data_IF_185376110974
#
_entry.id   IF_185376110974
#
_cell.length_a   1.000
_cell.length_b   1.000
_cell.length_c   1.000
_cell.angle_alpha   90.00
_cell.angle_beta   90.00
_cell.angle_gamma   90.00
#
_symmetry.space_group_name_H-M   'P 1'
#
loop_
_entity.id
_entity.type
_entity.pdbx_description
1 polymer ?
#
# COMPACT_ATOMS: atom_id res chain seq x y z
N UNK A 1 -1.97 -78.22 24.01
CA UNK A 1 -0.55 -77.68 23.67
C UNK A 1 -0.40 -76.40 24.10
N UNK A 2 -0.04 -76.14 25.01
CA UNK A 2 1.38 -75.76 25.21
C UNK A 2 2.06 -74.66 24.03
N UNK A 3 2.43 -73.32 24.57
CA UNK A 3 2.93 -72.88 25.70
C UNK A 3 3.31 -71.34 25.31
N UNK A 4 3.61 -70.06 26.27
CA UNK A 4 3.15 -69.84 28.12
C UNK A 4 3.58 -68.62 28.32
N UNK A 5 3.35 -68.27 29.59
CA UNK A 5 3.32 -67.28 30.02
C UNK A 5 4.13 -66.04 29.72
N UNK A 6 3.77 -64.98 30.49
CA UNK A 6 4.02 -64.33 32.16
C UNK A 6 3.54 -62.95 32.29
N UNK A 7 2.56 -63.24 33.27
CA UNK A 7 2.30 -61.74 34.13
C UNK A 7 3.64 -61.36 34.60
N UNK A 8 3.68 -60.24 34.82
CA UNK A 8 2.45 -59.26 36.35
C UNK A 8 3.01 -57.61 36.27
N UNK A 9 1.76 -56.37 36.19
CA UNK A 9 1.09 -55.62 36.43
C UNK A 9 2.68 -54.91 37.49
N UNK A 10 1.91 -53.67 38.60
CA UNK A 10 2.44 -52.18 38.02
C UNK A 10 3.27 -51.87 39.10
N UNK A 11 3.53 -50.47 38.65
CA UNK A 11 4.08 -49.62 39.89
C UNK A 11 4.22 -47.95 39.13
N UNK A 12 3.81 -46.73 39.92
CA UNK A 12 4.01 -45.73 39.95
C UNK A 12 5.36 -45.15 40.09
N UNK A 13 6.02 -44.08 39.61
CA UNK A 13 6.60 -42.48 40.12
C UNK A 13 7.36 -41.90 39.26
N UNK A 14 7.08 -40.11 39.73
CA UNK A 14 7.90 -39.75 39.79
C UNK A 14 8.96 -39.12 38.46
N UNK A 15 8.74 -38.01 38.09
CA UNK A 15 8.95 -36.56 37.83
C UNK A 15 10.58 -36.56 37.09
N UNK A 16 11.23 -36.03 35.74
CA UNK A 16 12.27 -35.08 35.46
C UNK A 16 12.37 -34.51 34.26
N UNK A 17 12.06 -33.49 34.74
CA UNK A 17 12.19 -31.91 33.91
C UNK A 17 13.80 -32.28 33.21
N UNK A 18 13.57 -32.08 32.00
CA UNK A 18 15.10 -31.98 31.30
C UNK A 18 14.83 -30.73 30.68
N UNK A 19 15.62 -29.96 31.67
CA UNK A 19 15.81 -28.87 30.82
C UNK A 19 17.34 -28.85 29.64
N UNK A 20 17.23 -28.95 28.68
CA UNK A 20 18.59 -28.30 27.50
C UNK A 20 18.79 -27.39 27.85
N UNK A 21 20.36 -27.17 29.15
CA UNK A 21 21.13 -25.95 28.39
C UNK A 21 21.92 -26.20 27.67
N UNK A 22 22.32 -25.45 26.19
CA UNK A 22 23.17 -25.63 25.54
C UNK A 22 23.98 -24.32 25.96
N UNK A 23 25.44 -24.96 26.30
CA UNK A 23 26.70 -24.64 26.31
C UNK A 23 27.33 -23.40 24.92
N UNK A 24 27.44 -22.46 25.98
CA UNK A 24 28.31 -21.13 25.31
C UNK A 24 30.22 -21.79 24.86
N UNK A 25 30.04 -22.12 23.88
CA UNK A 25 31.69 -22.07 23.67
C UNK A 25 32.18 -20.60 22.79
N UNK A 26 32.92 -20.15 22.91
CA UNK A 26 33.42 -18.82 22.85
C UNK A 26 34.47 -18.89 21.50
N UNK A 27 34.16 -18.07 20.95
CA UNK A 27 35.29 -18.32 19.79
C UNK A 27 35.71 -16.82 19.27
N UNK A 28 36.85 -16.23 19.65
CA UNK A 28 37.34 -15.34 20.00
C UNK A 28 37.38 -14.61 18.23
N UNK A 29 36.85 -14.57 17.48
CA UNK A 29 36.61 -13.71 16.15
C UNK A 29 35.44 -13.73 15.31
N UNK A 30 34.21 -13.91 15.67
CA UNK A 30 33.20 -13.68 15.30
C UNK A 30 32.88 -12.32 14.96
N UNK A 31 32.01 -11.69 14.23
CA UNK A 31 31.40 -10.56 14.33
C UNK A 31 30.63 -10.24 15.25
N UNK A 32 30.78 -9.29 15.78
CA UNK A 32 29.62 -8.34 16.95
C UNK A 32 28.40 -8.67 16.26
N UNK A 33 27.68 -9.79 16.69
CA UNK A 33 26.03 -9.26 16.23
C UNK A 33 25.72 -8.32 16.46
N UNK A 34 25.62 -7.12 15.64
CA UNK A 34 24.86 -5.83 15.52
C UNK A 34 23.29 -5.92 16.50
N UNK A 35 23.56 -5.49 17.57
CA UNK A 35 22.09 -6.08 18.22
C UNK A 35 21.04 -4.72 17.52
N UNK A 36 20.58 -5.36 16.44
CA UNK A 36 18.75 -4.84 16.05
C UNK A 36 18.14 -4.25 17.11
N UNK A 37 18.75 -3.31 17.61
CA UNK A 37 17.74 -2.65 18.64
C UNK A 37 16.14 -2.38 18.49
N UNK A 38 15.96 -3.75 19.48
CA UNK A 38 14.72 -4.33 19.29
C UNK A 38 13.28 -3.24 19.06
N UNK A 39 12.97 -3.15 17.54
CA UNK A 39 12.22 -2.87 17.13
C UNK A 39 11.04 -2.62 18.01
N UNK A 40 10.48 -1.60 18.28
CA UNK A 40 9.19 -1.90 18.89
C UNK A 40 8.38 -0.86 18.23
N UNK A 41 7.65 -1.99 16.98
CA UNK A 41 7.65 -1.88 15.69
C UNK A 41 6.32 -0.43 15.82
N UNK A 42 6.12 0.21 15.04
CA UNK A 42 5.02 1.24 15.24
C UNK A 42 3.66 0.98 14.69
N UNK A 43 3.67 -0.54 14.74
CA UNK A 43 2.16 -1.00 14.86
C UNK A 43 1.74 -0.89 16.27
N UNK A 44 2.61 -0.76 17.26
CA UNK A 44 1.89 -0.86 18.87
C UNK A 44 1.67 0.58 19.36
N UNK A 45 1.55 1.54 18.04
CA UNK A 45 1.49 2.98 18.28
C UNK A 45 0.49 2.85 17.40
N UNK A 46 -0.52 2.42 17.30
CA UNK A 46 -2.29 3.15 16.39
C UNK A 46 -2.25 4.72 16.37
N UNK A 47 -3.15 4.72 15.78
CA UNK A 47 -3.37 6.06 15.67
C UNK A 47 -5.34 6.15 15.85
N UNK A 48 -5.41 6.93 17.17
CA UNK A 48 -6.75 7.10 17.83
C UNK A 48 -7.40 7.60 16.54
N UNK A 49 -8.70 7.94 16.71
CA UNK A 49 -9.48 7.88 15.51
C UNK A 49 -10.84 7.77 16.11
N UNK A 50 -12.02 9.11 15.89
CA UNK A 50 -13.22 9.08 16.31
C UNK A 50 -14.21 8.45 14.96
N UNK A 51 -13.80 8.49 14.07
CA UNK A 51 -14.38 7.03 12.87
C UNK A 51 -13.24 6.47 12.76
N UNK A 52 -13.92 5.24 12.84
CA UNK A 52 -13.63 3.93 13.09
C UNK A 52 -13.85 3.00 11.70
N UNK A 53 -14.14 3.87 10.76
CA UNK A 53 -14.04 3.33 8.93
C UNK A 53 -12.30 2.85 8.54
N UNK A 54 -12.50 1.87 7.89
CA UNK A 54 -11.16 1.86 7.53
C UNK A 54 -10.73 2.33 6.20
N UNK A 55 -9.66 3.42 6.58
CA UNK A 55 -9.62 4.53 5.52
C UNK A 55 -8.19 4.05 4.92
N UNK A 56 -8.10 3.72 3.40
CA UNK A 56 -7.26 3.17 2.89
C UNK A 56 -7.00 4.20 1.69
N UNK A 57 -5.42 4.18 1.03
CA UNK A 57 -5.03 5.23 0.24
C UNK A 57 -4.41 4.24 -1.29
N UNK A 58 -5.63 4.38 -2.22
CA UNK A 58 -4.64 3.41 -3.43
C UNK A 58 -3.34 4.55 -3.93
N UNK A 59 -2.71 3.13 -4.03
CA UNK A 59 -1.16 3.92 -4.07
C UNK A 59 -0.56 3.48 -5.51
N UNK A 60 0.49 3.95 -6.37
CA UNK A 60 0.58 3.68 -7.77
C UNK A 60 2.13 3.34 -7.81
N UNK A 61 3.43 2.59 -7.62
CA UNK A 61 4.45 2.13 -7.32
C UNK A 61 5.36 2.05 -8.78
N UNK A 62 5.10 3.29 -9.70
CA UNK A 62 5.63 3.57 -10.88
C UNK A 62 6.60 4.56 -11.60
N UNK A 63 6.33 5.60 -10.24
CA UNK A 63 7.79 6.85 -10.61
C UNK A 63 8.70 6.59 -10.47
N UNK A 64 9.43 7.37 -11.56
CA UNK A 64 11.19 6.35 -11.31
C UNK A 64 11.83 7.97 -11.80
N UNK A 65 12.98 8.32 -11.66
CA UNK A 65 14.07 9.22 -11.63
C UNK A 65 14.75 8.96 -12.92
N UNK A 66 15.41 9.71 -13.48
CA UNK A 66 16.98 9.58 -14.38
C UNK A 66 17.83 8.68 -13.41
N UNK A 67 18.43 8.07 -11.95
CA UNK A 67 19.38 7.66 -11.48
C UNK A 67 18.61 6.73 -10.59
N UNK A 68 17.75 6.21 -10.67
CA UNK A 68 16.68 5.34 -10.11
C UNK A 68 16.55 3.83 -11.40
N UNK A 69 16.24 4.58 -12.63
CA UNK A 69 16.02 3.95 -13.79
C UNK A 69 17.37 3.80 -14.91
N UNK A 70 18.42 3.60 -14.08
CA UNK A 70 19.50 3.30 -15.21
C UNK A 70 19.99 4.88 -15.83
N UNK A 71 19.49 5.61 -16.82
CA UNK A 71 20.27 6.85 -16.77
C UNK A 71 18.51 8.06 -17.39
N UNK A 72 17.40 7.30 -17.62
CA UNK A 72 16.14 7.71 -17.95
C UNK A 72 15.30 8.10 -17.06
N UNK A 73 14.63 8.97 -17.23
CA UNK A 73 13.39 9.12 -16.56
C UNK A 73 12.06 8.31 -16.52
N UNK A 74 11.37 7.70 -15.51
CA UNK A 74 9.86 6.81 -15.73
C UNK A 74 8.80 7.35 -16.58
N UNK A 75 8.54 6.89 -17.41
CA UNK A 75 7.35 7.21 -18.33
C UNK A 75 6.25 7.52 -17.25
N UNK A 76 5.83 7.48 -16.22
CA UNK A 76 4.73 7.99 -15.57
C UNK A 76 5.07 9.42 -15.05
N UNK A 77 6.51 10.34 -15.52
CA UNK A 77 6.96 11.14 -15.04
C UNK A 77 7.15 12.62 -16.67
N UNK A 78 7.17 11.60 -17.50
CA UNK A 78 7.54 12.11 -19.11
C UNK A 78 6.35 12.06 -19.67
N UNK A 79 5.48 10.93 -19.53
CA UNK A 79 4.24 10.70 -20.46
C UNK A 79 5.58 10.33 -22.21
N UNK A 80 4.77 11.20 -23.34
CA UNK A 80 5.36 11.18 -24.54
C UNK A 80 6.02 12.68 -24.63
N UNK A 81 5.56 13.62 -24.29
CA UNK A 81 5.78 15.23 -24.59
C UNK A 81 6.33 15.89 -23.11
N UNK A 82 6.80 15.67 -22.02
CA UNK A 82 7.95 16.05 -20.80
C UNK A 82 9.04 15.51 -20.73
N UNK A 83 9.85 16.55 -20.29
CA UNK A 83 11.17 16.03 -20.18
C UNK A 83 11.67 17.10 -18.99
N UNK A 84 11.81 15.66 -17.79
CA UNK A 84 11.70 15.67 -16.49
C UNK A 84 13.55 17.00 -15.96
N UNK A 85 14.20 16.89 -17.76
CA UNK A 85 15.56 17.36 -17.28
C UNK A 85 15.36 19.17 -17.63
N UNK A 86 14.44 19.37 -18.27
CA UNK A 86 14.53 20.78 -18.19
C UNK A 86 13.77 21.21 -17.09
N UNK A 87 14.22 22.27 -16.62
CA UNK A 87 14.10 22.74 -15.31
C UNK A 87 13.73 23.81 -15.34
N UNK A 88 12.68 24.70 -14.85
CA UNK A 88 12.80 26.33 -14.69
C UNK A 88 13.20 26.69 -13.66
N UNK A 89 13.10 28.02 -13.55
CA UNK A 89 13.58 29.48 -12.86
C UNK A 89 13.33 29.41 -11.31
N UNK A 90 12.13 28.65 -11.00
CA UNK A 90 11.51 28.19 -9.61
C UNK A 90 12.24 26.66 -8.99
N UNK A 91 12.65 26.19 -9.92
CA UNK A 91 13.51 24.54 -10.05
C UNK A 91 11.89 23.64 -10.21
N UNK A 92 11.08 24.07 -10.91
CA UNK A 92 10.02 23.06 -11.26
C UNK A 92 10.84 22.29 -12.37
N UNK A 93 10.70 20.98 -12.68
CA UNK A 93 10.84 20.33 -13.88
C UNK A 93 9.79 20.09 -14.72
N UNK A 94 9.90 19.99 -15.42
CA UNK A 94 8.71 19.39 -16.65
C UNK A 94 8.17 18.21 -16.67
N UNK A 95 7.24 17.83 -15.71
CA UNK A 95 6.49 16.31 -15.57
C UNK A 95 5.37 16.32 -16.29
N UNK A 96 4.81 15.38 -16.48
CA UNK A 96 3.55 15.21 -17.04
C UNK A 96 2.18 14.87 -16.05
N UNK A 97 2.42 15.86 -15.11
CA UNK A 97 0.90 16.22 -14.01
C UNK A 97 0.54 18.13 -14.04
N UNK A 98 -0.88 17.79 -14.16
CA UNK A 98 -0.76 19.58 -13.44
C UNK A 98 -0.69 19.66 -11.91
N UNK A 99 -0.35 18.76 -11.11
CA UNK A 99 0.20 18.87 -9.97
C UNK A 99 1.61 18.32 -9.37
N UNK A 100 2.06 19.30 -8.33
CA UNK A 100 3.61 19.02 -8.43
C UNK A 100 3.85 18.61 -7.18
N UNK A 101 4.67 17.68 -7.26
CA UNK A 101 4.48 16.68 -6.11
C UNK A 101 5.65 17.91 -4.42
N UNK A 102 5.27 17.98 -3.71
CA UNK A 102 6.06 18.72 -2.66
C UNK A 102 7.35 18.64 -2.80
N UNK A 103 7.81 17.76 -2.33
CA UNK A 103 8.72 17.02 -2.59
C UNK A 103 9.91 16.95 -3.85
N UNK A 104 9.21 17.08 -4.82
CA UNK A 104 9.87 17.22 -6.36
C UNK A 104 9.13 15.78 -7.18
N UNK A 105 9.57 15.38 -8.18
CA UNK A 105 9.39 14.00 -8.91
C UNK A 105 10.76 13.44 -8.24
N UNK A 106 10.31 12.00 -8.16
CA UNK A 106 10.48 10.85 -7.54
C UNK A 106 10.77 9.33 -7.63
N UNK A 107 11.03 8.41 -6.94
CA UNK A 107 11.67 7.44 -7.32
C UNK A 107 10.44 6.52 -6.36
N UNK A 108 9.62 5.56 -6.74
CA UNK A 108 8.51 4.86 -5.69
C UNK A 108 9.50 4.25 -4.79
N UNK A 109 10.78 3.70 -5.19
CA UNK A 109 11.26 2.67 -4.53
C UNK A 109 12.23 3.60 -3.05
N UNK A 110 12.42 5.08 -3.83
CA UNK A 110 13.25 5.77 -2.84
C UNK A 110 12.80 5.76 -0.66
N UNK A 111 13.44 5.13 -0.06
CA UNK A 111 13.38 4.98 1.12
C UNK A 111 12.94 6.12 1.89
N UNK A 112 13.31 7.40 1.52
CA UNK A 112 13.44 8.32 2.14
C UNK A 112 11.92 9.16 2.16
N UNK A 113 11.50 9.04 0.52
CA UNK A 113 10.22 9.26 -0.05
C UNK A 113 9.01 8.47 0.81
N UNK A 114 9.13 6.66 0.96
CA UNK A 114 8.43 5.80 1.43
C UNK A 114 8.01 6.11 2.84
N UNK A 115 9.11 6.41 3.30
CA UNK A 115 9.50 7.05 5.10
C UNK A 115 7.93 8.15 5.22
N UNK A 116 8.54 9.30 4.32
CA UNK A 116 7.98 10.24 4.45
C UNK A 116 6.13 10.22 4.34
N UNK A 117 5.88 9.19 3.00
CA UNK A 117 4.16 9.45 2.44
C UNK A 117 3.95 8.59 3.59
N UNK A 118 4.58 7.16 4.30
CA UNK A 118 3.87 6.39 5.05
C UNK A 118 3.81 7.20 6.85
N UNK A 119 4.35 8.31 7.26
CA UNK A 119 4.05 9.03 8.18
C UNK A 119 2.87 9.78 7.69
N UNK A 120 2.83 10.45 7.02
CA UNK A 120 1.75 11.45 6.47
C UNK A 120 0.40 10.39 6.68
N UNK A 121 0.29 9.77 5.77
CA UNK A 121 -0.86 8.64 5.92
C UNK A 121 -1.17 8.21 7.18
N UNK A 122 -0.01 8.06 8.01
CA UNK A 122 -0.57 7.72 9.89
C UNK A 122 -0.88 8.85 10.16
N UNK A 123 -0.41 10.04 10.01
CA UNK A 123 -0.80 11.39 10.38
C UNK A 123 -2.27 11.78 10.17
N UNK A 124 -2.18 11.57 9.06
CA UNK A 124 -3.58 11.79 8.32
C UNK A 124 -5.19 10.31 8.62
N UNK A 125 -4.59 9.72 9.44
CA UNK A 125 -6.04 8.39 9.93
C UNK A 125 -5.70 7.68 9.10
N UNK A 126 -4.93 7.28 7.81
CA UNK A 126 -5.33 6.25 6.64
C UNK A 126 -4.33 5.08 7.09
N UNK A 127 -5.35 3.83 7.52
CA UNK A 127 -4.97 2.74 7.88
C UNK A 127 -3.82 1.82 7.21
N UNK A 128 -3.69 2.40 6.04
CA UNK A 128 -2.66 1.36 4.73
C UNK A 128 -2.93 1.86 3.90
N UNK A 129 -2.19 1.10 2.79
CA UNK A 129 -2.30 1.23 1.45
C UNK A 129 -2.88 0.09 0.08
N UNK A 130 -3.69 0.61 -0.95
CA UNK A 130 -3.79 -0.56 -1.68
C UNK A 130 -2.73 -0.50 -2.44
N UNK A 131 -1.69 -0.77 -2.77
CA UNK A 131 -1.08 -0.85 -4.10
C UNK A 131 -1.08 -1.63 -5.35
N UNK A 132 -1.28 -1.40 -6.62
CA UNK A 132 -1.40 -1.89 -8.02
C UNK A 132 -0.11 -2.63 -7.83
N UNK A 133 0.07 -4.02 -8.42
CA UNK A 133 1.10 -4.51 -8.46
C UNK A 133 0.84 -5.64 -9.97
N UNK A 134 2.04 -5.58 -11.06
CA UNK A 134 1.60 -6.14 -11.93
C UNK A 134 2.17 -7.67 -12.43
N UNK A 135 2.35 -8.38 -11.34
CA UNK A 135 3.02 -9.91 -11.25
C UNK A 135 4.43 -9.63 -10.62
N UNK A 136 5.14 -10.81 -10.60
CA UNK A 136 6.73 -10.51 -10.47
C UNK A 136 7.42 -11.06 -10.96
N UNK A 137 7.41 -10.68 -12.42
CA UNK A 137 8.52 -10.25 -13.65
C UNK A 137 8.09 -8.85 -14.66
N UNK A 138 7.61 -8.21 -13.17
CA UNK A 138 7.24 -6.59 -13.45
C UNK A 138 8.09 -5.56 -13.32
N UNK A 139 8.95 -5.63 -13.02
CA UNK A 139 10.37 -4.81 -12.94
C UNK A 139 10.88 -4.53 -14.33
N UNK A 140 10.85 -3.27 -14.63
CA UNK A 140 11.02 -3.20 -16.83
C UNK A 140 11.60 -1.44 -16.54
N UNK A 141 11.55 -1.13 -17.97
CA UNK A 141 12.66 0.38 -17.76
C UNK A 141 11.71 1.45 -17.98
N UNK A 142 9.97 1.13 -17.91
CA UNK A 142 9.17 1.69 -17.47
C UNK A 142 8.51 2.48 -16.00
N UNK A 143 9.06 0.71 -14.88
CA UNK A 143 8.73 1.14 -13.87
C UNK A 143 9.35 -0.13 -13.16
N UNK A 144 9.68 -0.28 -11.60
CA UNK A 144 9.96 -1.06 -10.99
C UNK A 144 9.10 -1.59 -10.07
N UNK A 145 8.31 -2.48 -10.45
CA UNK A 145 6.99 -2.16 -9.97
C UNK A 145 6.45 -3.42 -8.69
N UNK A 146 7.52 -4.27 -8.75
CA UNK A 146 7.56 -5.14 -7.81
C UNK A 146 8.72 -4.80 -6.65
N UNK A 147 9.96 -4.21 -7.20
CA UNK A 147 11.08 -3.87 -6.41
C UNK A 147 10.20 -2.39 -5.30
N UNK A 148 9.80 -1.67 -6.42
CA UNK A 148 9.20 -0.79 -5.23
C UNK A 148 7.89 -1.27 -4.46
N UNK A 149 6.98 -2.05 -4.80
CA UNK A 149 6.29 -2.45 -3.35
C UNK A 149 6.90 -3.61 -2.49
N UNK A 150 7.76 -4.17 -2.78
CA UNK A 150 8.82 -5.19 -1.83
C UNK A 150 9.57 -3.63 -0.98
N UNK A 151 9.92 -2.26 -1.22
CA UNK A 151 9.93 -1.25 -0.87
C UNK A 151 9.13 -0.61 -0.05
N UNK A 152 7.67 -0.60 -0.44
CA UNK A 152 6.97 0.29 0.30
C UNK A 152 6.42 -0.28 1.04
N UNK A 153 6.24 -1.83 1.23
CA UNK A 153 5.69 -3.46 2.35
C UNK A 153 7.32 -2.99 3.44
N UNK A 154 7.85 -2.06 3.33
CA UNK A 154 9.29 -2.46 4.50
C UNK A 154 8.65 -0.50 4.92
N UNK A 155 8.08 0.25 4.75
CA UNK A 155 8.10 1.46 4.96
C UNK A 155 6.87 1.12 5.55
N UNK A 156 5.66 1.03 5.27
CA UNK A 156 4.37 0.39 5.69
C UNK A 156 5.06 -0.73 7.23
N UNK A 157 5.54 -1.57 6.86
CA UNK A 157 5.51 -2.34 8.31
C UNK A 157 6.81 -1.23 9.55
N UNK A 158 7.27 -0.45 8.98
CA UNK A 158 7.96 0.76 10.09
C UNK A 158 7.25 1.54 10.10
N UNK A 159 6.05 1.95 9.71
CA UNK A 159 5.21 3.04 10.04
C UNK A 159 4.16 2.42 10.94
N UNK A 160 4.04 1.29 11.02
CA UNK A 160 2.84 0.57 11.84
C UNK A 160 1.16 0.37 10.77
N UNK A 161 1.33 0.47 9.24
CA UNK A 161 0.55 1.19 8.32
C UNK A 161 -0.10 -0.49 7.84
N UNK A 162 -1.02 -0.93 7.08
CA UNK A 162 -1.68 -2.03 6.71
C UNK A 162 -1.23 -1.94 5.10
N UNK A 163 -0.77 -3.20 4.15
CA UNK A 163 -0.91 -2.95 2.48
C UNK A 163 -1.71 -4.31 2.13
N UNK A 164 -2.60 -3.78 1.18
CA UNK A 164 -3.36 -4.70 0.49
C UNK A 164 -2.88 -4.60 -0.99
N UNK A 165 -3.06 -5.65 -1.98
CA UNK A 165 -2.45 -5.47 -3.00
C UNK A 165 -4.19 -5.54 -4.13
N UNK A 166 -3.81 -4.75 -4.92
CA UNK A 166 -4.40 -4.80 -6.11
C UNK A 166 -3.63 -5.50 -7.56
N UNK A 167 -4.00 -6.18 -7.81
CA UNK A 167 -3.62 -7.14 -8.76
C UNK A 167 -4.18 -6.92 -10.35
N UNK A 168 -3.21 -6.22 -10.97
CA UNK A 168 -3.14 -5.91 -12.43
C UNK A 168 -3.00 -6.90 -13.50
N UNK A 169 -3.92 -7.61 -13.80
CA UNK A 169 -4.56 -8.96 -14.51
C UNK A 169 -3.95 -8.50 -15.95
N UNK A 170 -4.19 -6.86 -16.13
CA UNK A 170 -3.28 -6.75 -17.54
C UNK A 170 -2.25 -6.49 -18.20
N UNK A 171 -1.29 -7.15 -17.06
CA UNK A 171 0.17 -7.59 -17.42
C UNK A 171 0.20 -9.18 -17.90
N UNK A 172 -0.77 -9.81 -17.56
CA UNK A 172 -1.13 -11.35 -18.43
C UNK A 172 -0.89 -11.36 -20.00
N UNK A 173 -1.23 -10.19 -20.73
CA UNK A 173 -1.43 -9.99 -21.92
C UNK A 173 -0.42 -10.64 -22.74
N UNK A 174 -0.49 -10.72 -23.91
CA UNK A 174 0.60 -11.42 -24.64
C UNK A 174 1.40 -12.73 -24.02
N UNK A 175 1.13 -12.89 -22.87
CA UNK A 175 1.67 -13.88 -22.64
C UNK A 175 1.23 -15.44 -22.73
N UNK A 176 2.12 -16.24 -23.06
CA UNK A 176 2.07 -17.72 -23.72
C UNK A 176 1.38 -18.87 -23.53
N UNK A 177 1.25 -18.72 -21.50
CA UNK A 177 0.40 -19.34 -20.18
C UNK A 177 0.33 -18.63 -19.39
N UNK A 178 -0.57 -17.89 -19.90
CA UNK A 178 -1.04 -16.96 -18.26
C UNK A 178 -1.45 -17.13 -17.06
N UNK A 179 -2.20 -18.78 -17.36
CA UNK A 179 -2.35 -19.28 -16.17
C UNK A 179 -1.02 -19.91 -15.55
N UNK A 180 0.32 -20.42 -16.00
CA UNK A 180 1.55 -20.32 -15.15
C UNK A 180 1.87 -18.99 -14.41
N UNK A 181 1.71 -17.63 -15.50
CA UNK A 181 2.07 -17.04 -14.72
C UNK A 181 1.37 -16.39 -14.19
N UNK A 182 0.02 -16.41 -13.64
CA UNK A 182 -1.04 -15.83 -12.65
C UNK A 182 -0.57 -16.75 -11.89
N UNK A 183 -0.56 -18.08 -11.47
CA UNK A 183 -0.37 -19.19 -10.80
C UNK A 183 1.39 -18.85 -9.77
N UNK A 184 2.42 -18.26 -10.74
CA UNK A 184 3.50 -17.65 -10.18
C UNK A 184 3.43 -16.73 -9.18
N UNK A 185 2.85 -15.70 -9.73
CA UNK A 185 2.53 -14.47 -9.15
C UNK A 185 1.53 -14.71 -7.80
N UNK A 186 0.15 -15.15 -7.91
CA UNK A 186 0.02 -15.82 -6.51
C UNK A 186 0.69 -16.72 -5.68
N UNK A 187 1.84 -17.28 -6.07
CA UNK A 187 2.58 -17.85 -5.06
C UNK A 187 3.94 -17.32 -4.76
N UNK A 188 4.00 -16.10 -5.55
CA UNK A 188 5.08 -15.11 -4.86
C UNK A 188 4.49 -13.99 -3.96
N UNK A 189 2.67 -13.83 -4.14
CA UNK A 189 2.31 -12.70 -3.63
C UNK A 189 2.18 -13.34 -1.94
N UNK A 190 1.47 -14.96 -1.89
CA UNK A 190 1.20 -15.46 -0.92
C UNK A 190 2.72 -15.67 0.07
N UNK A 191 3.25 -16.21 -0.42
CA UNK A 191 5.20 -16.18 0.12
C UNK A 191 5.80 -15.20 0.45
N UNK A 192 5.29 -14.00 -0.13
CA UNK A 192 6.11 -13.00 0.18
C UNK A 192 5.22 -11.40 0.86
N UNK A 193 4.02 -11.55 0.94
CA UNK A 193 3.12 -10.54 1.84
C UNK A 193 1.73 -11.48 2.74
N UNK A 194 0.87 -12.01 1.73
CA UNK A 194 -0.40 -12.43 2.45
C UNK A 194 0.03 -13.04 4.48
N UNK A 195 0.76 -13.45 4.73
CA UNK A 195 1.31 -13.99 6.20
C UNK A 195 1.55 -12.78 6.92
N UNK A 196 2.16 -11.99 6.39
CA UNK A 196 2.36 -10.38 7.00
C UNK A 196 1.60 -10.03 8.05
N UNK A 197 1.83 -9.50 9.11
CA UNK A 197 1.14 -8.73 10.21
C UNK A 197 0.51 -7.46 9.61
N UNK A 198 1.16 -7.02 8.88
CA UNK A 198 0.93 -5.60 7.91
C UNK A 198 0.07 -5.80 7.12
N UNK A 199 -0.05 -6.92 6.54
CA UNK A 199 -1.05 -7.58 5.06
C UNK A 199 -2.71 -7.22 5.80
N UNK A 200 -3.49 -6.85 5.26
CA UNK A 200 -4.43 -6.55 5.22
C UNK A 200 -5.28 -8.04 5.43
N UNK A 201 -6.20 -7.87 6.50
CA UNK A 201 -6.82 -9.64 6.50
C UNK A 201 -8.06 -9.09 6.82
N UNK A 202 -9.20 -10.22 6.49
CA UNK A 202 -10.52 -10.21 6.14
C UNK A 202 -10.93 -11.79 6.71
N UNK A 203 -12.08 -11.43 7.69
CA UNK A 203 -12.25 -12.54 8.03
C UNK A 203 -11.15 -13.92 8.76
N UNK A 204 -9.70 -13.26 8.76
CA UNK A 204 -8.43 -13.89 9.08
C UNK A 204 -7.86 -14.15 7.93
N UNK A 205 -8.42 -14.35 6.74
CA UNK A 205 -8.01 -14.53 4.92
C UNK A 205 -6.96 -13.05 4.89
N UNK A 206 -6.32 -13.57 3.78
CA UNK A 206 -5.82 -12.35 3.42
C UNK A 206 -6.22 -11.39 2.19
N UNK A 207 -6.64 -10.24 2.04
CA UNK A 207 -7.33 -9.40 0.88
C UNK A 207 -6.70 -9.70 -0.29
N UNK A 208 -7.05 -9.84 -1.35
CA UNK A 208 -6.75 -9.57 -2.71
C UNK A 208 -7.29 -9.04 -3.59
N UNK A 209 -7.49 -7.89 -3.93
CA UNK A 209 -7.86 -6.73 -5.20
C UNK A 209 -7.26 -7.37 -6.41
N UNK A 210 -8.12 -7.32 -7.34
CA UNK A 210 -7.87 -6.80 -8.77
C UNK A 210 -8.78 -5.49 -9.67
N UNK A 211 -7.68 -5.35 -10.28
CA UNK A 211 -8.12 -3.89 -11.48
C UNK A 211 -8.55 -4.54 -12.42
N UNK A 212 -9.98 -5.08 -12.49
CA UNK A 212 -10.71 -5.51 -13.59
C UNK A 212 -11.61 -6.66 -12.71
N UNK A 213 -11.08 -7.97 -13.17
CA UNK A 213 -10.86 -8.59 -14.21
C UNK A 213 -10.60 -8.20 -15.31
N UNK A 214 -9.66 -7.64 -16.58
CA UNK A 214 -9.73 -7.65 -17.95
C UNK A 214 -9.23 -8.62 -18.49
N UNK A 215 -8.39 -9.37 -18.16
CA UNK A 215 -7.92 -10.68 -18.73
C UNK A 215 -8.42 -11.86 -18.47
N UNK A 216 -8.28 -12.06 -17.44
CA UNK A 216 -8.82 -13.50 -17.15
C UNK A 216 -10.61 -13.37 -16.43
N UNK A 217 -11.18 -13.47 -17.45
CA UNK A 217 -12.95 -13.27 -17.70
C UNK A 217 -13.34 -14.69 -16.95
N UNK A 218 -12.58 -15.98 -17.00
CA UNK A 218 -13.24 -17.23 -16.41
C UNK A 218 -13.28 -17.51 -15.12
N UNK A 219 -14.31 -17.63 -14.99
CA UNK A 219 -14.42 -17.64 -13.24
C UNK A 219 -13.65 -19.58 -12.77
N UNK A 220 -14.12 -20.36 -14.10
CA UNK A 220 -12.74 -21.42 -13.53
C UNK A 220 -11.28 -21.43 -13.67
N UNK A 221 -11.01 -20.19 -14.62
CA UNK A 221 -9.55 -20.07 -14.41
C UNK A 221 -9.14 -19.21 -12.92
N UNK A 222 -9.96 -18.62 -12.74
CA UNK A 222 -9.96 -17.68 -11.12
C UNK A 222 -9.94 -19.11 -10.00
N UNK A 223 -10.92 -19.79 -9.76
CA UNK A 223 -10.83 -21.47 -9.42
C UNK A 223 -9.51 -21.90 -9.38
N UNK A 224 -8.77 -22.51 -10.67
CA UNK A 224 -7.77 -23.09 -10.54
C UNK A 224 -6.23 -22.50 -10.71
N UNK A 225 -6.82 -21.20 -10.45
CA UNK A 225 -5.13 -20.26 -9.93
C UNK A 225 -5.07 -20.16 -8.60
N UNK A 226 -6.56 -20.11 -7.74
CA UNK A 226 -6.59 -20.18 -6.04
C UNK A 226 -6.42 -21.22 -5.57
N UNK A 227 -6.74 -22.53 -6.33
CA UNK A 227 -6.66 -23.78 -5.75
C UNK A 227 -4.81 -24.11 -5.79
N UNK A 228 -4.34 -23.08 -6.02
CA UNK A 228 -2.44 -23.52 -5.32
C UNK A 228 -2.31 -23.20 -3.80
N UNK A 229 -3.28 -22.29 -3.34
CA UNK A 229 -2.86 -21.57 -2.45
C UNK A 229 -3.69 -22.49 -1.26
N UNK A 230 -3.22 -22.49 0.18
CA UNK A 230 -3.30 -23.12 1.18
C UNK A 230 -4.65 -21.92 2.25
N UNK A 231 -4.15 -20.85 1.97
CA UNK A 231 -5.20 -20.01 2.78
C UNK A 231 -5.59 -19.36 1.37
N UNK A 232 -6.78 -19.07 0.47
CA UNK A 232 -7.34 -18.58 -0.16
C UNK A 232 -7.68 -17.41 0.30
N UNK A 233 -7.15 -16.17 -0.40
CA UNK A 233 -7.77 -14.90 -0.09
C UNK A 233 -9.26 -14.46 -0.50
N UNK A 234 -9.48 -13.44 0.60
CA UNK A 234 -11.08 -12.88 0.12
C UNK A 234 -10.73 -11.72 -1.01
N UNK A 235 -10.75 -12.71 -1.95
CA UNK A 235 -11.01 -11.60 -3.82
C UNK A 235 -12.29 -10.49 -3.61
N UNK A 236 -11.74 -9.40 -4.26
CA UNK A 236 -12.53 -8.11 -4.47
C UNK A 236 -12.37 -8.21 -5.98
N UNK A 237 -13.28 -7.83 -6.61
CA UNK A 237 -13.08 -7.33 -8.17
C UNK A 237 -13.73 -5.67 -8.07
N UNK A 238 -12.68 -5.01 -9.48
CA UNK A 238 -13.60 -3.49 -9.78
C UNK A 238 -14.98 -3.65 -9.93
N UNK A 239 -15.70 -2.47 -9.14
CA UNK A 239 -17.21 -1.95 -9.43
C UNK A 239 -17.34 -2.57 -10.72
N UNK A 240 -18.53 -3.49 -10.81
CA UNK A 240 -18.77 -4.10 -11.93
C UNK A 240 -18.68 -4.97 -12.87
N UNK A 241 -17.23 -5.45 -12.29
CA UNK A 241 -16.50 -6.46 -13.15
C UNK A 241 -16.66 -7.55 -12.20
N UNK A 242 -17.40 -8.16 -10.93
CA UNK A 242 -17.28 -9.33 -10.13
C UNK A 242 -17.62 -10.55 -11.19
N UNK A 243 -18.39 -10.58 -12.09
CA UNK A 243 -19.35 -11.19 -12.87
C UNK A 243 -18.24 -12.20 -13.99
N UNK A 244 -17.09 -11.81 -14.40
CA UNK A 244 -15.75 -11.99 -14.75
C UNK A 244 -15.12 -12.58 -13.99
N UNK A 245 -14.80 -12.96 -12.70
CA UNK A 245 -14.65 -13.76 -11.83
C UNK A 245 -15.54 -15.14 -11.42
N UNK A 246 -16.88 -14.46 -11.43
CA UNK A 246 -18.21 -15.27 -10.81
C UNK A 246 -19.00 -15.39 -12.01
N UNK A 247 -18.39 -16.87 -12.76
CA UNK A 247 -19.12 -16.89 -13.93
C UNK A 247 -19.12 -18.96 -13.93
N UNK A 248 -20.05 -19.46 -14.92
CA UNK A 248 -19.77 -20.87 -15.70
C UNK A 248 -19.78 -21.54 -13.63
N UNK A 249 -20.64 -21.42 -13.03
CA UNK A 249 -20.78 -22.19 -12.12
C UNK A 249 -19.51 -22.07 -11.05
N UNK A 250 -18.90 -21.03 -11.43
CA UNK A 250 -17.71 -20.88 -10.00
C UNK A 250 -18.08 -19.50 -9.57
N UNK A 251 -17.61 -19.22 -7.86
CA UNK A 251 -18.01 -18.23 -7.39
C UNK A 251 -16.74 -18.07 -6.58
N UNK A 252 -15.94 -16.84 -7.06
CA UNK A 252 -14.55 -16.90 -6.72
C UNK A 252 -14.55 -15.17 -5.89
N UNK A 253 -15.27 -14.31 -6.64
CA UNK A 253 -15.32 -12.98 -5.75
C UNK A 253 -16.39 -12.82 -4.44
N UNK A 254 -15.80 -12.74 -3.60
CA UNK A 254 -16.72 -12.17 -2.10
C UNK A 254 -17.34 -10.80 -2.40
N UNK A 255 -16.79 -10.18 -3.38
CA UNK A 255 -17.30 -8.30 -3.62
C UNK A 255 -16.41 -7.48 -4.74
N UNK A 256 -16.95 -6.57 -4.34
CA UNK A 256 -15.99 -5.42 -4.80
C UNK A 256 -15.67 -3.93 -4.45
N UNK A 257 -14.72 -3.21 -4.89
CA UNK A 257 -14.57 -1.97 -5.29
C UNK A 257 -14.97 -1.11 -5.53
N UNK A 258 -14.77 0.57 -5.24
CA UNK A 258 -15.41 1.63 -6.04
C UNK A 258 -14.22 1.92 -6.67
N UNK A 259 -13.71 2.26 -7.89
CA UNK A 259 -12.80 3.53 -8.32
C UNK A 259 -13.42 5.11 -8.93
N UNK A 260 -13.04 5.83 -9.33
CA UNK A 260 -12.76 7.00 -9.15
C UNK A 260 -14.19 7.39 -10.40
N UNK A 261 -14.98 7.70 -9.40
CA UNK A 261 -16.53 8.30 -9.46
C UNK A 261 -17.18 9.50 -8.30
N UNK A 262 -17.49 10.42 -9.30
CA UNK A 262 -17.85 11.82 -8.59
C UNK A 262 -18.72 11.66 -7.52
N UNK A 263 -19.95 10.14 -7.74
CA UNK A 263 -21.22 10.40 -7.40
C UNK A 263 -21.65 8.76 -7.52
N UNK A 264 -20.44 8.44 -6.45
CA UNK A 264 -20.57 6.57 -5.79
C UNK A 264 -22.21 6.60 -5.29
N UNK A 265 -23.19 5.52 -6.23
CA UNK A 265 -24.39 4.98 -5.66
C UNK A 265 -23.46 4.19 -4.76
N UNK A 266 -23.64 3.69 -3.47
CA UNK A 266 -23.74 2.61 -1.93
C UNK A 266 -24.81 1.72 -1.72
N UNK A 267 -26.35 1.82 -2.60
CA UNK A 267 -26.68 0.97 -2.42
C UNK A 267 -26.42 -0.26 -3.20
N UNK A 268 -26.11 0.15 -4.10
CA UNK A 268 -25.73 -1.47 -4.45
C UNK A 268 -24.64 -2.42 -2.70
N UNK A 269 -23.77 -1.67 -2.42
CA UNK A 269 -22.97 -2.35 -1.18
C UNK A 269 -23.77 -3.67 -0.23
N UNK A 270 -25.27 -4.10 -0.59
CA UNK A 270 -25.92 -4.86 0.15
C UNK A 270 -25.87 -6.01 -0.89
N UNK A 271 -25.55 -5.91 -1.80
CA UNK A 271 -25.33 -6.88 -3.04
C UNK A 271 -24.20 -8.17 -2.61
N UNK A 272 -23.39 -7.59 -1.78
CA UNK A 272 -22.19 -8.05 -1.84
C UNK A 272 -21.61 -8.35 -0.32
N UNK A 273 -20.40 -9.69 0.12
CA UNK A 273 -20.14 -9.73 1.66
C UNK A 273 -19.25 -8.47 1.59
N UNK A 274 -18.78 -7.90 0.95
CA UNK A 274 -17.89 -6.84 1.00
C UNK A 274 -17.66 -6.11 -0.07
N UNK A 275 -17.60 -4.61 0.44
CA UNK A 275 -17.98 -3.74 -0.59
C UNK A 275 -17.01 -2.44 -0.08
N UNK A 276 -15.97 -2.09 -0.58
CA UNK A 276 -14.86 -1.05 -0.26
C UNK A 276 -15.67 0.39 -0.88
N UNK A 277 -16.22 1.22 -0.45
CA UNK A 277 -16.35 2.82 -1.55
C UNK A 277 -15.26 3.42 -2.00
N UNK A 278 -15.51 4.14 -2.46
CA UNK A 278 -14.19 5.48 -3.31
C UNK A 278 -14.59 6.76 -2.63
N UNK A 279 -13.73 7.45 -2.75
CA UNK A 279 -13.42 8.87 -2.76
C UNK A 279 -12.44 9.11 -3.56
N UNK A 280 -12.10 10.81 -4.14
CA UNK A 280 -11.33 11.20 -4.98
C UNK A 280 -11.20 12.33 -4.78
N UNK A 281 -9.98 13.33 -5.30
CA UNK A 281 -10.23 14.69 -5.03
C UNK A 281 -10.95 15.31 -5.92
N UNK A 282 -10.63 15.14 -7.28
CA UNK A 282 -11.11 15.44 -8.44
C UNK A 282 -10.48 14.55 -9.93
N UNK A 283 -10.63 14.81 -10.56
CA UNK A 283 -10.40 14.34 -11.77
C UNK A 283 -9.42 15.10 -12.64
N UNK A 284 -8.23 14.96 -12.96
CA UNK A 284 -7.85 16.15 -14.09
C UNK A 284 -6.81 15.43 -14.72
N UNK A 285 -6.88 14.86 -16.08
CA UNK A 285 -5.78 13.79 -16.41
C UNK A 285 -4.86 14.70 -17.19
N UNK A 286 -3.37 14.48 -17.43
CA UNK A 286 -2.83 15.14 -17.97
C UNK A 286 -2.30 14.16 -19.85
N UNK A 287 -3.05 13.19 -19.57
CA UNK A 287 -2.89 12.15 -20.88
C UNK A 287 -3.07 13.10 -22.26
N UNK A 288 -3.88 13.89 -22.26
CA UNK A 288 -3.93 14.57 -23.75
C UNK A 288 -2.77 15.41 -24.06
N UNK A 289 -2.31 15.75 -23.29
CA UNK A 289 -1.10 17.21 -23.09
C UNK A 289 -0.04 16.51 -23.08
N UNK A 290 -0.16 15.50 -22.31
CA UNK A 290 1.31 13.97 -22.24
C UNK A 290 1.61 13.38 -23.23
N UNK A 291 0.57 13.03 -24.37
CA UNK A 291 0.51 12.55 -25.26
C UNK A 291 0.33 11.16 -25.74
N UNK A 292 -0.68 10.78 -24.34
CA UNK A 292 -0.57 8.97 -23.50
C UNK A 292 -2.55 9.16 -24.45
N UNK A 293 -3.53 9.42 -25.05
CA UNK A 293 -4.71 9.51 -25.38
C UNK A 293 -5.37 10.30 -25.66
N UNK A 294 -6.52 10.63 -25.38
CA UNK A 294 -7.54 11.71 -25.53
C UNK A 294 -7.96 12.50 -24.22
N UNK A 295 -6.99 12.05 -23.43
CA UNK A 295 -8.04 12.39 -22.05
C UNK A 295 -9.17 11.65 -21.36
N UNK A 296 -9.93 11.61 -20.55
CA UNK A 296 -10.82 11.48 -20.21
C UNK A 296 -11.92 12.80 -19.59
N UNK A 297 -13.07 12.56 -19.02
CA UNK A 297 -14.06 13.96 -18.43
C UNK A 297 -13.06 14.37 -17.15
N UNK A 298 -12.54 15.80 -17.09
CA UNK A 298 -12.41 16.31 -16.00
C UNK A 298 -13.44 16.40 -14.70
N UNK A 299 -13.75 16.06 -13.83
CA UNK A 299 -14.20 16.42 -12.82
C UNK A 299 -13.47 17.59 -11.72
N UNK A 300 -13.90 18.82 -11.36
CA UNK A 300 -13.80 20.12 -10.69
C UNK A 300 -13.69 19.28 -9.23
N UNK A 301 -12.19 19.67 -8.43
CA UNK A 301 -11.95 19.10 -7.21
C UNK A 301 -13.31 20.10 -6.12
N UNK A 302 -13.86 20.97 -7.15
CA UNK A 302 -14.67 22.07 -5.72
C UNK A 302 -13.89 22.83 -5.00
N UNK A 303 -12.96 22.90 -4.94
CA UNK A 303 -11.56 23.54 -4.09
C UNK A 303 -11.82 22.36 -2.35
N UNK A 304 -12.14 21.17 -3.34
CA UNK A 304 -12.27 19.66 -2.34
C UNK A 304 -13.67 19.67 -1.50
N UNK A 305 -14.77 20.47 -1.92
CA UNK A 305 -15.97 19.86 -1.95
C UNK A 305 -16.60 18.63 -2.15
N UNK A 306 -15.74 18.29 -3.53
CA UNK A 306 -16.07 17.04 -3.98
C UNK A 306 -15.95 15.47 -3.28
N UNK A 307 -14.50 15.91 -2.56
CA UNK A 307 -13.57 15.08 -1.93
C UNK A 307 -14.64 14.95 -0.45
N UNK A 308 -14.43 16.28 0.41
CA UNK A 308 -15.62 15.75 1.36
C UNK A 308 -17.14 15.41 1.57
N UNK A 309 -17.75 15.42 0.14
CA UNK A 309 -18.93 14.84 -0.08
C UNK A 309 -19.17 13.23 -0.48
N UNK A 310 -18.06 12.81 -0.88
CA UNK A 310 -17.69 11.53 -1.63
C UNK A 310 -17.10 10.61 0.30
N UNK A 311 -16.58 11.49 0.73
CA UNK A 311 -16.12 10.57 2.48
C UNK A 311 -17.72 10.76 3.15
N UNK A 312 -18.45 11.79 3.28
CA UNK A 312 -19.58 11.85 3.84
C UNK A 312 -20.66 10.98 3.48
N UNK A 313 -20.86 10.80 2.01
CA UNK A 313 -21.43 9.46 1.95
C UNK A 313 -21.28 8.57 1.69
N UNK A 314 -20.27 7.81 2.14
CA UNK A 314 -19.16 5.87 2.34
C UNK A 314 -19.68 5.92 3.91
N UNK A 315 -19.37 7.21 4.62
CA UNK A 315 -20.06 7.47 6.09
C UNK A 315 -21.19 7.06 6.20
N UNK A 316 -22.30 8.14 5.69
CA UNK A 316 -24.05 7.61 5.75
C UNK A 316 -24.46 6.81 5.06
N UNK A 317 -23.45 6.33 4.35
CA UNK A 317 -24.11 4.60 4.04
C UNK A 317 -23.86 3.45 4.85
N UNK A 318 -22.74 3.93 6.21
CA UNK A 318 -22.65 2.84 7.07
C UNK A 318 -21.19 1.79 6.38
N UNK A 319 -20.29 2.67 5.52
CA UNK A 319 -19.68 1.88 5.19
C UNK A 319 -18.51 1.26 6.15
N UNK A 320 -17.78 0.01 6.03
CA UNK A 320 -16.93 -0.76 7.24
C UNK A 320 -15.47 -0.07 6.52
N UNK A 321 -15.35 0.07 5.03
CA UNK A 321 -14.19 0.26 4.26
C UNK A 321 -14.46 1.27 3.23
N UNK A 322 -13.10 2.37 3.25
CA UNK A 322 -13.29 3.10 2.29
C UNK A 322 -11.73 3.27 1.72
N UNK A 323 -11.55 3.31 0.41
CA UNK A 323 -10.05 3.88 0.17
C UNK A 323 -10.49 5.25 -1.36
N UNK A 324 -9.34 5.78 -0.85
CA UNK A 324 -8.91 6.96 -1.79
C UNK A 324 -8.64 6.64 -3.16
N UNK A 325 -8.55 7.40 -3.91
CA UNK A 325 -8.36 7.01 -5.19
C UNK A 325 -7.87 8.41 -5.73
N UNK A 326 -7.04 8.83 -5.28
CA UNK A 326 -5.60 7.87 -4.92
C UNK A 326 -4.32 8.84 -4.05
N UNK A 327 -3.49 8.08 -3.38
CA UNK A 327 -2.51 8.47 -3.07
C UNK A 327 -1.58 9.65 -4.12
N UNK A 328 -1.44 9.23 -5.07
CA UNK A 328 0.07 9.50 -5.97
C UNK A 328 0.00 9.36 -7.66
N UNK A 329 -1.19 8.84 -7.86
CA UNK A 329 -1.86 9.57 -9.35
C UNK A 329 -1.84 10.74 -9.72
N UNK A 330 -0.69 11.33 -10.23
CA UNK A 330 -0.35 12.74 -10.65
C UNK A 330 -1.20 12.46 -12.29
N UNK A 331 -0.54 11.78 -12.93
CA UNK A 331 -0.71 11.25 -14.66
C UNK A 331 -2.67 11.63 -15.07
N UNK A 332 -2.91 11.11 -13.67
CA UNK A 332 -4.78 10.95 -13.72
C UNK A 332 -5.18 12.37 -12.94
N UNK A 333 -4.60 13.06 -12.25
CA UNK A 333 -4.70 14.34 -11.36
C UNK A 333 -5.44 14.05 -10.55
N UNK A 334 -5.76 12.99 -9.49
CA UNK A 334 -6.49 11.85 -8.79
C UNK A 334 -5.88 12.10 -7.24
N UNK A 335 -4.72 13.02 -7.67
CA UNK A 335 -3.45 12.80 -6.18
C UNK A 335 -3.91 13.62 -5.17
N UNK A 336 -3.94 13.08 -4.01
CA UNK A 336 -3.86 13.70 -2.35
C UNK A 336 -2.85 13.55 -1.48
N UNK A 337 -1.46 12.91 -2.05
CA UNK A 337 -0.42 13.74 -1.49
C UNK A 337 0.10 14.81 -1.56
N UNK A 338 0.68 15.40 -0.83
CA UNK A 338 1.29 17.06 -0.75
C UNK A 338 1.87 17.42 -1.66
N UNK A 339 1.11 18.87 -2.44
CA UNK A 339 1.66 19.37 -3.43
C UNK A 339 2.23 20.47 -3.79
N UNK A 340 2.63 21.36 -4.78
CA UNK A 340 2.58 22.82 -4.26
C UNK A 340 1.59 23.71 -4.49
N UNK A 341 0.42 22.83 -5.05
CA UNK A 341 -0.93 23.65 -5.57
C UNK A 341 -1.83 23.20 -4.85
N UNK A 342 -1.98 22.59 -3.86
CA UNK A 342 -2.96 22.26 -2.30
C UNK A 342 -2.42 22.12 -1.10
N UNK A 343 -0.90 22.20 -1.17
CA UNK A 343 -0.30 21.57 0.33
C UNK A 343 -0.84 20.69 0.85
N UNK A 344 -1.16 20.80 2.14
CA UNK A 344 -1.69 19.29 3.15
C UNK A 344 -3.18 19.12 2.90
N UNK A 345 -3.82 20.04 2.04
CA UNK A 345 -5.24 19.98 2.21
C UNK A 345 -6.18 19.11 2.37
N UNK A 346 -6.30 17.70 1.31
CA UNK A 346 -6.43 16.42 1.48
C UNK A 346 -6.57 15.48 2.42
N UNK A 347 -5.09 16.05 3.08
CA UNK A 347 -4.85 14.63 4.03
C UNK A 347 -5.28 15.77 5.72
N UNK A 348 -5.31 16.99 5.80
CA UNK A 348 -6.12 17.78 6.70
C UNK A 348 -7.62 17.47 7.01
N UNK A 349 -8.33 17.13 5.53
CA UNK A 349 -9.50 16.86 5.01
C UNK A 349 -9.89 15.25 6.05
N UNK A 350 -8.88 14.47 5.61
CA UNK A 350 -9.07 13.08 5.88
C UNK A 350 -8.38 13.12 7.79
N UNK A 351 -7.82 13.88 8.18
CA UNK A 351 -7.59 14.31 9.69
C UNK A 351 -9.15 14.52 10.56
N UNK A 352 -9.61 15.24 9.66
CA UNK A 352 -11.26 15.85 10.26
C UNK A 352 -12.15 14.93 10.64
N UNK A 353 -11.79 13.58 8.95
CA UNK A 353 -12.84 12.79 8.50
C UNK A 353 -12.49 11.41 9.64
N UNK A 354 -11.22 11.01 9.70
CA UNK A 354 -10.83 10.07 10.83
C UNK A 354 -10.88 10.51 12.57
N UNK A 355 -11.16 11.49 12.51
CA UNK A 355 -11.33 12.76 13.76
C UNK A 355 -9.79 12.22 14.66
N UNK A 356 -8.39 12.41 14.58
CA UNK A 356 -7.52 12.41 14.97
C UNK A 356 -7.25 13.36 15.34
N UNK A 357 -6.28 13.42 16.21
CA UNK A 357 -5.89 14.83 17.20
C UNK A 357 -4.74 15.73 16.53
N UNK A 358 -4.35 14.40 15.20
CA UNK A 358 -3.16 15.40 14.53
C UNK A 358 -3.65 16.95 13.76
N UNK A 359 -2.69 18.02 13.69
CA UNK A 359 -2.96 18.87 12.81
C UNK A 359 -2.10 18.99 11.83
N UNK A 360 -2.33 19.89 10.78
CA UNK A 360 -1.16 20.20 9.64
C UNK A 360 0.37 20.81 9.88
N UNK A 361 0.59 21.36 11.22
CA UNK A 361 1.63 21.48 11.67
C UNK A 361 2.70 20.30 12.03
N UNK A 362 1.57 18.98 11.98
CA UNK A 362 2.78 17.90 12.27
C UNK A 362 3.28 17.19 11.26
N UNK A 363 1.96 17.55 10.07
CA UNK A 363 2.39 16.77 8.47
C UNK A 363 3.85 17.77 7.66
N UNK A 364 3.75 19.31 8.46
CA UNK A 364 4.58 19.90 8.11
C UNK A 364 6.26 19.13 8.65
N UNK A 365 5.65 19.11 10.16
CA UNK A 365 6.81 18.88 10.90
C UNK A 365 7.59 17.40 9.81
N UNK A 366 6.56 16.43 9.79
CA UNK A 366 7.15 15.08 8.83
C UNK A 366 7.93 15.47 7.68
N UNK A 367 7.56 16.56 7.16
CA UNK A 367 8.09 17.23 5.58
C UNK A 367 9.42 17.95 5.92
N UNK A 368 9.70 18.79 7.13
CA UNK A 368 10.87 19.18 7.67
C UNK A 368 11.77 18.18 7.91
N UNK A 369 11.42 16.89 8.69
CA UNK A 369 12.34 15.57 8.87
C UNK A 369 12.55 15.03 7.53
N UNK A 370 11.91 14.53 6.39
CA UNK A 370 12.09 14.73 5.07
C UNK A 370 13.44 15.14 4.82
N UNK A 371 13.13 16.65 4.61
CA UNK A 371 14.46 17.42 3.81
C UNK A 371 15.37 17.52 5.30
N UNK A 372 15.36 17.52 6.57
CA UNK A 372 16.80 16.55 7.35
C UNK A 372 17.47 15.38 6.55
N UNK A 373 16.46 14.36 6.09
CA UNK A 373 16.95 13.23 6.03
C UNK A 373 17.57 13.34 4.44
N UNK A 374 17.27 14.09 3.64
CA UNK A 374 17.85 14.39 2.69
C UNK A 374 18.94 15.19 2.21
N UNK A 375 19.21 16.10 3.25
CA UNK A 375 20.26 16.92 2.93
C UNK A 375 21.35 16.50 3.72
N UNK A 376 21.05 15.68 4.79
CA UNK A 376 21.77 15.16 5.95
C UNK A 376 21.42 13.84 6.24
N UNK A 377 21.43 12.63 5.62
CA UNK A 377 21.14 11.47 5.91
C UNK A 377 21.60 10.60 6.84
N UNK A 378 23.01 10.62 6.87
CA UNK A 378 23.64 10.31 8.38
C UNK A 378 23.84 11.06 9.86
N UNK A 379 22.61 11.91 9.41
CA UNK A 379 22.67 13.25 10.97
C UNK A 379 21.98 12.43 11.89
N UNK A 380 22.77 11.71 13.63
CA UNK A 380 21.39 10.73 14.21
C UNK A 380 19.91 11.22 14.55
N UNK A 381 19.85 12.54 14.27
CA UNK A 381 18.69 13.44 13.87
C UNK A 381 17.27 12.52 13.56
N UNK A 382 18.34 12.17 12.16
CA UNK A 382 17.13 11.24 11.24
C UNK A 382 16.26 10.19 11.80
N UNK A 383 17.47 9.25 12.48
CA UNK A 383 17.02 8.21 12.61
C UNK A 383 15.97 8.29 14.32
N UNK A 384 16.09 8.88 15.21
CA UNK A 384 15.69 9.75 16.28
C UNK A 384 14.21 10.70 16.20
N UNK A 385 14.31 11.16 15.49
CA UNK A 385 12.93 11.69 14.80
C UNK A 385 11.99 10.98 14.32
N UNK A 386 12.40 10.09 13.09
CA UNK A 386 11.45 9.05 12.62
C UNK A 386 11.28 8.27 13.60
N UNK A 387 11.42 7.58 14.64
CA UNK A 387 11.54 6.58 15.80
C UNK A 387 10.35 7.55 16.63
N UNK A 388 10.13 8.88 16.99
CA UNK A 388 9.48 9.54 17.66
C UNK A 388 8.00 9.86 16.33
N UNK A 389 8.38 9.99 15.46
CA UNK A 389 7.15 10.13 14.53
C UNK A 389 6.52 8.95 14.78
N UNK A 390 7.12 8.12 13.92
CA UNK A 390 6.41 6.64 14.42
C UNK A 390 5.18 6.18 15.13
N UNK A 391 5.97 6.49 16.72
CA UNK A 391 5.01 6.40 17.46
C UNK A 391 4.65 7.15 18.41
N UNK A 392 4.19 8.34 17.26
CA UNK A 392 3.63 9.81 17.81
C UNK A 392 3.46 10.45 18.90
N UNK A 393 4.85 10.53 18.97
CA UNK A 393 6.10 11.38 20.28
C UNK A 393 6.30 12.61 19.21
N UNK A 394 5.09 13.30 19.14
CA UNK A 394 5.35 15.11 18.66
C UNK A 394 6.15 15.61 18.92
N UNK A 395 5.95 16.30 20.12
CA UNK A 395 6.50 17.01 20.88
C UNK A 395 7.99 16.64 20.82
N UNK A 396 8.66 15.32 21.29
CA UNK A 396 9.71 14.85 21.03
C UNK A 396 10.55 15.11 19.70
N UNK A 397 9.66 14.97 18.34
CA UNK A 397 9.77 14.64 17.24
C UNK A 397 10.12 16.03 16.81
N UNK A 398 9.64 17.17 17.51
CA UNK A 398 9.92 18.75 17.44
C UNK A 398 11.24 19.29 17.62
N UNK A 399 11.47 18.58 19.23
CA UNK A 399 12.49 18.68 20.04
C UNK A 399 14.07 18.58 19.18
N UNK A 400 13.68 17.12 19.05
CA UNK A 400 14.76 16.51 18.31
C UNK A 400 14.82 17.55 16.89
N UNK A 401 14.31 18.18 15.75
CA UNK A 401 14.34 18.62 14.79
C UNK A 401 14.73 20.49 14.61
N UNK A 402 14.46 20.69 15.49
CA UNK A 402 14.98 22.18 15.84
C UNK A 402 16.65 22.32 15.71
#
# INVERSE_FOLDING_TARGET
MANMNKYIVPLLLYCGLLTWSGCEESYPSAPKKTAEIADQTAANYPVKKANLMGIYVHFMPWFETNTSNGTQWGYHWTMKNCNPDVVDATGKRQIASHYYPLTGPYASGDAAILDYQCLLMKYAGVDGVMVDWYGVNSDNAVAKHKSNTEALAKAIARAGLKLAIVYEDRALDGTKDYMEQLREDLRYLSKTFFHRDYYVKIDGKPLLMIFGPVQVKRGKDWYRAFAILKDKPVFLCLNGHAQYANNGGYTNSEGEYTWVNPAPDYSVAQHFKYYIGGAMPGFHDYYQEGGAGTGYTTYDAENGALFNRQLNAAKSAGLKWLQVSTWNDYGEGTTIEPTREYGYKYLVALQKFAGVAYQEADLALIYRWYELRRSKPNDPRVQAAYQALARLEVDKAREILK
#
